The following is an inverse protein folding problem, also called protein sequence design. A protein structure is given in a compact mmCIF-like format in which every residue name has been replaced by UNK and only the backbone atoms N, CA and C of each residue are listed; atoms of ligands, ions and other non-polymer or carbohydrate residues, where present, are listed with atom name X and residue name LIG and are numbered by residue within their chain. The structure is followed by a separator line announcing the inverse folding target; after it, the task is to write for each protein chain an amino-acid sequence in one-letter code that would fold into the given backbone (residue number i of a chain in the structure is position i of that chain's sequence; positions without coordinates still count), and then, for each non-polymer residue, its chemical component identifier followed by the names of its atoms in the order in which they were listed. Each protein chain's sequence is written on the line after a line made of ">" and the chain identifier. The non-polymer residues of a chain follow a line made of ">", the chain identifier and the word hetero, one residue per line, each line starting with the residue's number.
data_IF_871421530945
#
_entry.id   IF_871421530945
#
_cell.length_a   1.000
_cell.length_b   1.000
_cell.length_c   1.000
_cell.angle_alpha   90.00
_cell.angle_beta   90.00
_cell.angle_gamma   90.00
#
_symmetry.space_group_name_H-M   'P 1'
#
loop_
_entity.id
_entity.type
_entity.pdbx_description
1 polymer ?
#
# COMPACT_ATOMS: atom_id res chain seq x y z
N UNK A 1 -33.25 57.04 -6.94
CA UNK A 1 -32.48 54.99 -6.75
C UNK A 1 -31.86 55.02 -7.82
N UNK A 2 -30.31 55.37 -7.74
CA UNK A 2 -29.67 54.68 -9.02
C UNK A 2 -29.14 53.16 -8.77
N UNK A 3 -29.37 52.35 -10.11
CA UNK A 3 -28.86 50.81 -9.86
C UNK A 3 -27.48 51.03 -10.16
N UNK A 4 -26.47 50.65 -9.38
CA UNK A 4 -25.00 50.39 -9.24
C UNK A 4 -24.79 49.05 -10.41
N UNK A 5 -24.37 49.58 -11.75
CA UNK A 5 -24.04 48.52 -12.48
C UNK A 5 -22.70 48.04 -12.04
N UNK A 6 -23.00 46.15 -11.93
CA UNK A 6 -21.71 45.75 -11.83
C UNK A 6 -21.16 45.61 -12.82
N UNK A 7 -19.86 45.69 -12.83
CA UNK A 7 -19.33 45.69 -13.60
C UNK A 7 -18.82 44.93 -14.50
N UNK A 8 -18.37 43.96 -15.79
CA UNK A 8 -18.45 42.74 -16.07
C UNK A 8 -16.66 42.06 -15.74
N UNK A 9 -16.06 43.16 -15.57
CA UNK A 9 -14.67 42.79 -14.95
C UNK A 9 -14.23 42.12 -13.91
N UNK A 10 -15.35 43.04 -12.52
CA UNK A 10 -15.77 42.03 -11.25
C UNK A 10 -16.25 40.78 -11.31
N UNK A 11 -17.20 40.78 -11.95
CA UNK A 11 -17.75 39.33 -12.02
C UNK A 11 -16.81 38.25 -12.61
N UNK A 12 -15.54 38.50 -13.65
CA UNK A 12 -14.73 37.64 -14.22
C UNK A 12 -14.09 37.34 -12.87
N UNK A 13 -13.49 38.50 -12.23
CA UNK A 13 -11.97 38.39 -11.17
C UNK A 13 -12.89 37.21 -10.11
N UNK A 14 -14.17 37.61 -9.43
CA UNK A 14 -14.72 36.83 -8.41
C UNK A 14 -14.84 35.50 -8.92
N UNK A 15 -15.31 35.16 -10.36
CA UNK A 15 -15.65 33.46 -11.26
C UNK A 15 -13.89 33.12 -10.89
N UNK A 16 -13.11 33.55 -11.44
CA UNK A 16 -11.82 33.16 -11.16
C UNK A 16 -10.91 32.75 -10.12
N UNK A 17 -11.39 33.44 -8.92
CA UNK A 17 -10.69 33.85 -7.45
C UNK A 17 -11.46 32.51 -6.75
N UNK A 18 -13.03 32.06 -7.38
CA UNK A 18 -13.54 30.93 -6.93
C UNK A 18 -13.19 30.26 -7.64
N UNK A 19 -13.08 30.04 -8.68
CA UNK A 19 -12.28 28.60 -9.49
C UNK A 19 -11.04 28.24 -9.11
N UNK A 20 -10.08 29.46 -8.67
CA UNK A 20 -8.90 29.32 -8.05
C UNK A 20 -8.86 28.34 -6.16
N UNK A 21 -10.39 28.97 -5.74
CA UNK A 21 -10.42 28.39 -4.21
C UNK A 21 -11.32 26.67 -4.26
N UNK A 22 -11.95 26.60 -5.48
CA UNK A 22 -12.23 25.10 -5.81
C UNK A 22 -11.37 24.25 -6.61
N UNK A 23 -10.22 24.83 -6.80
CA UNK A 23 -9.13 23.66 -7.31
C UNK A 23 -7.68 23.25 -6.25
N UNK A 24 -8.19 23.84 -5.32
CA UNK A 24 -7.41 23.02 -3.83
C UNK A 24 -7.68 21.40 -3.62
N UNK A 25 -7.08 21.07 -4.17
CA UNK A 25 -6.71 19.41 -4.65
C UNK A 25 -5.99 19.35 -3.04
N UNK A 26 -6.77 18.39 -2.11
CA UNK A 26 -6.43 18.56 -0.69
C UNK A 26 -5.70 17.24 -1.12
N UNK A 27 -4.16 16.97 -1.39
CA UNK A 27 -3.06 16.19 -1.91
C UNK A 27 -2.08 16.89 -0.99
N UNK A 28 -1.10 15.66 -0.24
CA UNK A 28 -0.04 16.36 0.68
C UNK A 28 0.90 15.17 0.46
N UNK A 29 2.06 15.86 0.06
CA UNK A 29 3.10 14.68 0.53
C UNK A 29 3.86 15.00 1.13
N UNK A 30 4.58 13.96 1.71
CA UNK A 30 5.22 13.95 2.92
C UNK A 30 6.58 13.12 2.66
N UNK A 31 7.51 13.46 2.69
CA UNK A 31 8.87 12.57 2.71
C UNK A 31 9.63 12.53 3.93
N UNK A 32 10.00 11.07 4.46
CA UNK A 32 10.46 10.98 5.35
C UNK A 32 11.87 10.13 5.21
N UNK A 33 12.84 10.89 6.35
CA UNK A 33 13.97 10.00 6.07
C UNK A 33 14.20 8.49 7.02
N UNK A 34 14.04 7.62 6.70
CA UNK A 34 14.19 6.54 7.80
C UNK A 34 15.31 5.51 7.85
N UNK A 35 15.67 4.87 9.45
CA UNK A 35 16.47 3.97 9.05
C UNK A 35 15.75 2.28 9.17
N UNK A 36 16.49 1.82 8.04
CA UNK A 36 16.03 0.19 7.88
C UNK A 36 16.51 -0.56 8.63
N UNK A 37 16.15 -2.05 8.80
CA UNK A 37 16.73 -2.84 9.84
C UNK A 37 18.16 -3.37 9.95
N UNK A 38 18.81 -2.86 8.56
CA UNK A 38 20.38 -3.29 8.09
C UNK A 38 20.76 -1.88 8.78
N UNK A 39 20.36 -0.81 9.07
CA UNK A 39 20.65 0.15 9.44
C UNK A 39 21.33 1.63 8.19
N UNK A 40 20.83 1.11 7.44
CA UNK A 40 20.90 2.07 6.03
C UNK A 40 20.09 3.06 5.93
N UNK A 41 19.97 4.05 5.57
CA UNK A 41 18.80 5.49 5.43
C UNK A 41 18.32 5.08 4.28
N UNK A 42 17.02 5.22 4.35
CA UNK A 42 16.45 5.56 2.83
C UNK A 42 15.24 6.41 2.78
N UNK A 43 14.93 6.96 1.71
CA UNK A 43 13.54 7.72 2.17
C UNK A 43 12.07 7.57 1.77
N UNK A 44 11.27 7.56 2.54
CA UNK A 44 9.69 6.95 2.28
C UNK A 44 9.28 7.87 1.93
N UNK A 45 8.57 8.33 0.95
CA UNK A 45 7.17 9.21 0.14
C UNK A 45 5.98 8.63 0.53
N UNK A 46 5.25 9.23 1.37
CA UNK A 46 3.96 9.22 1.99
C UNK A 46 3.08 10.28 1.12
N UNK A 47 2.15 9.83 0.11
CA UNK A 47 1.20 10.40 -0.28
C UNK A 47 -0.70 10.11 -0.20
N UNK A 48 -1.21 11.81 0.29
CA UNK A 48 -2.49 11.25 0.62
C UNK A 48 -3.11 12.30 -0.38
N UNK A 49 -4.49 11.57 -0.86
CA UNK A 49 -5.43 12.33 -1.19
C UNK A 49 -6.75 11.88 -0.43
N UNK A 50 -7.40 13.01 0.27
CA UNK A 50 -8.24 13.14 0.89
C UNK A 50 -9.99 12.85 0.14
N UNK A 51 -9.66 13.84 -0.68
CA UNK A 51 -11.14 13.52 -1.97
C UNK A 51 -11.45 11.72 -2.18
N UNK A 52 -10.01 10.97 -2.50
CA UNK A 52 -10.21 10.22 -2.99
C UNK A 52 -10.43 8.88 -2.13
N UNK A 53 -10.28 9.25 -1.19
CA UNK A 53 -10.04 8.88 0.46
C UNK A 53 -9.17 7.49 0.62
N UNK A 54 -7.64 7.61 -0.30
CA UNK A 54 -6.68 7.32 0.08
C UNK A 54 -4.80 7.54 0.50
N UNK A 55 -4.28 6.78 0.76
CA UNK A 55 -2.96 7.70 1.32
C UNK A 55 -1.92 5.69 0.34
N UNK A 56 -0.85 6.54 0.21
CA UNK A 56 0.63 5.52 -0.51
C UNK A 56 1.23 5.75 0.25
N UNK A 57 2.43 4.98 0.50
CA UNK A 57 3.77 4.65 0.80
C UNK A 57 4.70 4.02 0.51
N UNK A 58 5.58 4.65 -0.23
CA UNK A 58 6.36 4.11 -1.51
C UNK A 58 7.85 4.34 -0.84
N UNK A 59 8.83 3.83 -1.00
CA UNK A 59 10.19 3.64 -0.47
C UNK A 59 10.58 2.54 -1.22
N UNK A 60 12.33 2.51 -1.32
CA UNK A 60 13.51 1.58 -2.02
C UNK A 60 13.74 1.06 -0.69
N UNK A 61 13.57 -0.03 -0.51
CA UNK A 61 14.76 -1.16 -0.14
C UNK A 61 16.15 -1.44 -0.35
N UNK A 62 17.07 -1.88 0.46
CA UNK A 62 18.49 -1.87 -0.39
C UNK A 62 18.86 -2.89 -0.89
N UNK A 63 18.66 -4.09 -1.50
CA UNK A 63 18.09 -4.64 -3.29
C UNK A 63 17.48 -3.88 -4.26
N UNK A 64 17.27 -2.85 -3.88
CA UNK A 64 16.58 -1.74 -4.93
C UNK A 64 15.05 -1.79 -5.64
N UNK A 65 14.64 -3.09 -4.68
CA UNK A 65 13.34 -3.26 -4.78
C UNK A 65 12.66 -2.22 -3.91
N UNK A 66 11.39 -1.95 -5.28
CA UNK A 66 10.76 -0.35 -5.25
C UNK A 66 9.08 -1.35 -4.25
N UNK A 67 9.05 -0.89 -2.92
CA UNK A 67 7.69 -0.91 -2.71
C UNK A 67 6.74 -0.12 -2.12
N UNK A 68 5.48 -0.33 -2.84
CA UNK A 68 4.49 0.33 -2.81
C UNK A 68 3.35 -0.18 -1.80
N UNK A 69 2.91 0.65 -0.95
CA UNK A 69 1.41 0.13 0.13
C UNK A 69 0.32 1.25 0.01
N UNK A 70 -0.69 0.93 -0.20
CA UNK A 70 -1.68 1.88 -0.33
C UNK A 70 -2.80 1.22 0.31
N UNK A 71 -3.37 2.24 0.96
CA UNK A 71 -4.40 1.93 1.75
C UNK A 71 -5.72 2.92 0.84
N UNK A 72 -6.55 2.44 0.62
CA UNK A 72 -7.99 3.07 -0.33
C UNK A 72 -8.64 2.25 1.26
N UNK A 73 -9.38 3.55 1.74
CA UNK A 73 -10.11 3.66 2.82
C UNK A 73 -11.74 3.55 2.64
N UNK A 74 -12.12 4.20 1.20
CA UNK A 74 -13.47 4.11 0.82
C UNK A 74 -13.96 3.12 0.45
N UNK A 75 -13.15 1.70 -0.13
CA UNK A 75 -13.07 0.00 -0.75
C UNK A 75 -12.96 -0.69 0.82
N UNK A 76 -12.32 -0.39 1.66
CA UNK A 76 -11.38 -1.21 2.91
C UNK A 76 -10.49 -2.03 2.31
N UNK A 77 -9.49 -1.65 1.10
CA UNK A 77 -8.45 -2.66 0.73
C UNK A 77 -7.27 -1.70 0.79
N UNK A 78 -6.50 -2.81 1.27
CA UNK A 78 -4.97 -2.37 1.09
C UNK A 78 -4.10 -3.13 0.15
N UNK A 79 -3.24 -2.62 -1.12
CA UNK A 79 -2.63 -3.15 -1.49
C UNK A 79 -0.91 -2.63 -1.54
N UNK A 80 -0.15 -4.17 -0.94
CA UNK A 80 1.15 -4.36 -0.81
C UNK A 80 1.90 -4.68 -2.31
N UNK A 81 2.60 -3.83 -3.09
CA UNK A 81 3.13 -4.01 -4.46
C UNK A 81 4.82 -4.06 -3.77
N UNK A 82 5.48 -4.71 -4.69
CA UNK A 82 7.02 -4.86 -4.55
C UNK A 82 7.32 -5.14 -5.92
N UNK A 83 8.16 -4.54 -6.35
CA UNK A 83 8.71 -4.75 -7.45
C UNK A 83 10.28 -4.69 -7.49
N UNK A 84 10.50 -6.48 -7.79
CA UNK A 84 11.75 -6.83 -7.77
C UNK A 84 12.78 -6.45 -8.88
N UNK A 85 13.88 -6.12 -8.49
CA UNK A 85 14.42 -6.09 -9.30
C UNK A 85 15.32 -7.00 -9.96
N UNK A 86 15.63 -8.05 -11.11
CA UNK A 86 16.71 -9.01 -11.52
C UNK A 86 17.89 -9.08 -10.39
N UNK A 87 18.63 -9.84 -10.47
CA UNK A 87 19.91 -10.10 -10.14
C UNK A 87 20.67 -10.75 -11.50
N UNK A 88 21.33 -9.22 -12.20
CA UNK A 88 22.18 -9.80 -13.09
C UNK A 88 23.25 -10.96 -13.00
N UNK A 89 23.92 -10.62 -11.70
CA UNK A 89 25.40 -12.09 -11.22
C UNK A 89 24.61 -13.23 -10.93
N UNK A 90 23.39 -13.72 -11.24
CA UNK A 90 22.46 -14.69 -11.29
C UNK A 90 22.12 -14.93 -13.10
N UNK A 91 22.09 -13.94 -13.64
CA UNK A 91 21.54 -13.96 -15.38
C UNK A 91 20.14 -13.68 -15.08
N UNK A 92 19.61 -12.46 -14.48
CA UNK A 92 18.65 -12.41 -14.08
C UNK A 92 18.46 -10.66 -14.63
N UNK A 93 17.62 -10.80 -15.78
CA UNK A 93 18.11 -9.18 -16.48
C UNK A 93 16.84 -8.00 -16.51
N UNK A 94 15.18 -8.83 -15.98
CA UNK A 94 14.03 -8.30 -16.06
C UNK A 94 13.63 -8.10 -14.61
N UNK A 95 12.53 -7.15 -13.97
CA UNK A 95 11.90 -6.91 -12.98
C UNK A 95 10.87 -7.95 -13.35
N UNK A 96 10.62 -8.61 -11.67
CA UNK A 96 8.83 -9.42 -11.13
C UNK A 96 8.24 -8.46 -10.24
N UNK A 97 7.12 -8.06 -10.82
CA UNK A 97 6.11 -7.40 -10.15
C UNK A 97 5.69 -8.27 -9.06
N UNK A 98 5.61 -7.99 -7.50
CA UNK A 98 4.25 -9.03 -6.58
C UNK A 98 2.98 -8.07 -6.54
N UNK A 99 2.32 -8.73 -6.30
CA UNK A 99 1.23 -7.31 -5.49
C UNK A 99 0.58 -8.60 -4.45
N UNK A 100 -0.23 -7.79 -3.55
CA UNK A 100 -0.89 -8.72 -2.02
C UNK A 100 -1.61 -7.74 -2.04
N UNK A 101 -3.16 -8.17 -2.01
CA UNK A 101 -4.24 -6.96 -1.97
C UNK A 101 -4.82 -8.06 -0.51
N UNK A 102 -5.09 -7.34 0.23
CA UNK A 102 -6.12 -7.35 1.47
C UNK A 102 -7.17 -6.55 1.92
N UNK A 103 -7.55 -6.87 3.12
CA UNK A 103 -8.61 -6.15 3.90
C UNK A 103 -7.50 -4.97 4.77
N UNK A 104 -8.00 -3.59 4.31
CA UNK A 104 -7.32 -2.55 5.35
C UNK A 104 -8.67 -2.71 6.25
N UNK A 105 -7.88 -3.23 7.79
CA UNK A 105 -8.67 -3.18 9.20
C UNK A 105 -8.84 -1.83 9.29
N UNK A 106 -9.23 -1.53 10.46
CA UNK A 106 -9.80 -0.35 10.87
C UNK A 106 -8.75 -0.02 11.67
N UNK A 107 -8.36 1.25 12.24
CA UNK A 107 -6.67 2.11 13.20
C UNK A 107 -5.80 1.50 12.08
N UNK A 108 -5.41 0.01 11.24
CA UNK A 108 -3.99 0.20 10.87
C UNK A 108 -3.07 1.65 10.61
N UNK A 109 -3.45 1.99 9.75
CA UNK A 109 -3.27 3.65 9.76
C UNK A 109 -4.12 5.13 10.05
N UNK A 110 -3.45 6.18 10.49
CA UNK A 110 -4.33 7.27 10.38
C UNK A 110 -5.22 7.63 8.95
N UNK A 111 -6.73 8.08 9.61
CA UNK A 111 -7.19 8.45 7.72
C UNK A 111 -6.98 9.81 7.06
N UNK A 112 -7.23 9.60 5.93
CA UNK A 112 -6.58 10.61 5.16
C UNK A 112 -6.50 12.05 5.21
N UNK A 113 -7.62 12.27 5.62
CA UNK A 113 -8.06 13.76 6.28
C UNK A 113 -6.89 14.28 7.32
N UNK A 114 -6.39 13.24 8.17
CA UNK A 114 -5.53 13.77 9.34
C UNK A 114 -4.29 13.53 8.55
N UNK A 115 -3.89 12.26 7.64
CA UNK A 115 -2.74 12.40 6.86
C UNK A 115 -2.34 13.44 5.89
N UNK A 116 -3.17 14.32 5.68
CA UNK A 116 -2.90 15.66 4.40
C UNK A 116 -2.78 16.62 5.56
N UNK A 117 -2.93 16.72 6.69
CA UNK A 117 -2.52 18.06 7.94
C UNK A 117 -1.22 17.75 8.04
N UNK A 118 -0.54 16.64 7.77
CA UNK A 118 0.77 16.26 8.75
C UNK A 118 2.06 16.77 8.00
N UNK A 119 2.87 17.43 8.62
CA UNK A 119 4.08 18.23 8.20
C UNK A 119 4.97 17.82 9.30
N UNK A 120 6.75 18.27 8.24
CA UNK A 120 8.02 17.79 9.07
C UNK A 120 8.27 19.30 9.67
N UNK A 121 8.55 19.40 10.84
CA UNK A 121 9.16 20.49 11.59
C UNK A 121 10.51 20.14 11.28
N UNK A 122 11.15 19.14 10.53
CA UNK A 122 12.27 18.85 10.26
C UNK A 122 12.51 18.12 9.36
N UNK A 123 12.87 18.06 8.17
CA UNK A 123 12.54 16.99 6.99
C UNK A 123 13.99 16.36 7.10
N UNK A 124 15.37 16.61 7.23
CA UNK A 124 16.48 16.22 7.15
C UNK A 124 16.55 15.21 9.08
N UNK A 125 15.48 14.76 9.56
CA UNK A 125 15.71 14.22 10.50
C UNK A 125 15.58 12.94 10.65
N UNK A 126 16.56 11.88 10.26
CA UNK A 126 15.98 10.17 10.44
C UNK A 126 15.02 10.34 11.54
N UNK A 127 14.08 9.57 11.43
CA UNK A 127 12.86 8.82 12.04
C UNK A 127 12.48 7.34 12.30
N UNK A 128 12.79 6.98 13.75
CA UNK A 128 12.24 5.69 14.02
C UNK A 128 10.81 5.72 14.44
N UNK A 129 10.08 4.52 14.05
CA UNK A 129 9.11 4.28 14.62
C UNK A 129 8.70 4.10 15.90
N UNK A 130 8.13 4.33 16.67
CA UNK A 130 7.71 4.89 18.24
C UNK A 130 7.46 3.64 18.63
N UNK A 131 6.48 2.48 18.05
CA UNK A 131 5.92 0.98 18.37
C UNK A 131 6.35 0.08 17.22
N UNK A 132 7.29 -0.80 17.52
CA UNK A 132 7.50 -1.89 16.67
C UNK A 132 6.51 -2.83 16.71
N UNK A 133 5.65 -2.89 15.68
CA UNK A 133 4.36 -4.22 15.47
C UNK A 133 5.26 -5.67 15.30
N UNK A 134 4.38 -6.08 15.45
CA UNK A 134 5.12 -7.82 15.41
C UNK A 134 5.03 -8.36 13.84
N UNK A 135 5.33 -9.15 12.92
CA UNK A 135 5.15 -9.85 11.98
C UNK A 135 3.31 -10.38 11.71
N UNK A 136 3.21 -9.88 10.59
CA UNK A 136 1.76 -10.44 10.47
C UNK A 136 1.78 -11.19 9.30
N UNK A 137 1.46 -12.60 9.62
CA UNK A 137 1.39 -13.81 8.41
C UNK A 137 0.27 -13.52 7.32
N UNK A 138 0.46 -13.84 6.39
CA UNK A 138 -1.07 -13.73 5.43
C UNK A 138 -0.71 -14.67 4.15
N UNK A 139 -1.47 -16.04 4.19
CA UNK A 139 -2.03 -17.23 3.54
C UNK A 139 -2.39 -16.50 2.20
N UNK A 140 -1.67 -15.98 0.99
CA UNK A 140 -2.10 -15.87 -0.04
C UNK A 140 -2.37 -16.42 -1.37
N UNK A 141 -3.81 -17.64 -0.96
CA UNK A 141 -4.07 -18.32 -1.44
C UNK A 141 -5.53 -18.49 -2.53
N UNK A 142 -5.63 -16.93 -2.78
CA UNK A 142 -6.74 -17.14 -3.99
C UNK A 142 -5.87 -15.95 -4.90
N UNK A 143 -6.01 -15.90 -6.34
CA UNK A 143 -5.62 -14.71 -7.25
C UNK A 143 -6.53 -14.02 -7.34
N UNK A 144 -6.34 -12.34 -7.62
CA UNK A 144 -6.94 -11.32 -8.41
C UNK A 144 -6.83 -11.30 -9.98
N UNK A 145 -8.21 -11.37 -10.79
CA UNK A 145 -8.31 -10.83 -12.03
C UNK A 145 -8.20 -9.17 -12.00
N UNK A 146 -6.47 -8.95 -12.85
CA UNK A 146 -6.22 -7.82 -13.25
C UNK A 146 -7.17 -7.16 -13.89
N UNK A 147 -7.81 -7.67 -14.84
CA UNK A 147 -8.59 -6.85 -15.71
C UNK A 147 -9.95 -6.20 -14.87
N UNK A 148 -10.27 -7.37 -14.23
CA UNK A 148 -12.00 -7.14 -13.51
C UNK A 148 -11.92 -6.76 -12.28
N UNK A 149 -10.39 -6.14 -11.62
CA UNK A 149 -10.00 -5.58 -10.29
C UNK A 149 -10.64 -4.31 -9.73
N UNK A 150 -10.97 -3.55 -10.96
CA UNK A 150 -11.39 -2.19 -10.62
C UNK A 150 -12.77 -2.58 -9.75
N UNK A 151 -13.30 -3.27 -9.84
CA UNK A 151 -14.68 -3.56 -9.01
C UNK A 151 -14.43 -3.50 -8.03
N UNK A 152 -13.28 -4.22 -7.38
CA UNK A 152 -12.65 -4.44 -5.78
C UNK A 152 -12.22 -2.92 -5.54
N UNK A 153 -11.04 -2.42 -6.24
CA UNK A 153 -10.81 -1.20 -6.00
C UNK A 153 -9.77 -0.81 -7.43
N UNK A 154 -10.78 0.82 -7.90
CA UNK A 154 -9.93 1.35 -9.42
C UNK A 154 -8.54 1.49 -9.49
N UNK A 155 -7.90 1.29 -7.87
CA UNK A 155 -6.43 1.84 -7.68
C UNK A 155 -5.14 0.30 -8.14
N UNK A 156 -5.82 -1.02 -8.15
CA UNK A 156 -5.45 -2.47 -8.38
C UNK A 156 -4.96 -2.21 -9.81
N UNK A 157 -5.25 -1.83 -10.79
CA UNK A 157 -5.05 -1.84 -11.77
C UNK A 157 -3.40 -0.85 -12.23
N UNK A 158 -3.86 0.30 -11.79
CA UNK A 158 -2.29 1.49 -11.85
C UNK A 158 -1.32 0.64 -10.71
N UNK A 159 -1.04 0.40 -9.84
CA UNK A 159 -0.18 -0.24 -8.92
C UNK A 159 -0.10 -1.20 -9.51
N UNK A 160 -0.79 -2.05 -9.86
CA UNK A 160 -0.64 -4.10 -9.57
C UNK A 160 -0.31 -4.38 -11.26
N UNK A 161 -0.16 -2.84 -12.21
CA UNK A 161 0.14 -3.83 -13.59
C UNK A 161 1.23 -4.36 -14.28
N UNK A 162 2.75 -3.85 -13.37
CA UNK A 162 3.86 -4.98 -13.65
C UNK A 162 3.69 -6.13 -13.02
N UNK A 163 2.78 -6.40 -12.02
CA UNK A 163 2.70 -7.58 -10.88
C UNK A 163 1.83 -8.52 -12.19
N UNK A 164 1.40 -8.39 -13.10
CA UNK A 164 1.02 -9.16 -14.47
C UNK A 164 -0.04 -10.09 -13.98
N UNK A 165 0.37 -11.64 -13.49
CA UNK A 165 -0.83 -12.86 -12.99
C UNK A 165 0.02 -12.90 -11.51
N UNK A 166 1.15 -12.49 -11.05
CA UNK A 166 1.74 -12.20 -9.64
C UNK A 166 0.66 -11.37 -8.86
N UNK A 167 -0.88 -11.49 -8.65
CA UNK A 167 -1.66 -10.55 -7.58
C UNK A 167 -2.36 -11.36 -7.01
N UNK A 168 -1.94 -11.24 -5.44
CA UNK A 168 -2.61 -12.21 -4.59
C UNK A 168 -3.56 -11.64 -4.21
N UNK A 169 -4.41 -12.96 -3.20
CA UNK A 169 -5.29 -12.48 -2.12
C UNK A 169 -5.53 -13.74 -1.18
N UNK A 170 -6.38 -13.90 -0.04
CA UNK A 170 -6.31 -14.76 0.75
C UNK A 170 -8.11 -14.46 1.41
N UNK A 171 -8.22 -15.77 1.06
CA UNK A 171 -9.80 -16.23 1.27
C UNK A 171 -10.67 -15.83 1.81
N UNK A 172 -10.44 -15.51 2.91
CA UNK A 172 -11.26 -14.83 4.30
C UNK A 172 -11.53 -13.34 3.60
N UNK A 173 -10.65 -12.97 2.75
CA UNK A 173 -11.10 -11.18 2.82
C UNK A 173 -11.36 -11.18 1.29
N UNK A 174 -11.42 -12.13 0.29
CA UNK A 174 -12.63 -12.42 -0.92
C UNK A 174 -14.06 -12.86 0.23
N UNK A 175 -14.17 -13.63 0.53
CA UNK A 175 -15.41 -13.81 1.80
C UNK A 175 -16.14 -12.45 1.59
N UNK A 176 -14.86 -11.92 2.41
CA UNK A 176 -15.78 -10.40 3.07
C UNK A 176 -15.88 -9.53 1.80
N UNK A 177 -15.42 -9.66 0.82
CA UNK A 177 -15.72 -8.33 -0.53
C UNK A 177 -17.32 -9.14 -1.49
N UNK A 178 -16.64 -10.73 -1.64
CA UNK A 178 -18.10 -11.25 -2.10
C UNK A 178 -19.61 -11.04 -0.93
N UNK A 179 -19.21 -10.82 0.46
CA UNK A 179 -20.76 -10.11 0.98
C UNK A 179 -20.97 -8.94 0.79
N UNK A 180 -19.92 -7.96 0.50
CA UNK A 180 -20.24 -6.44 0.38
C UNK A 180 -20.63 -6.53 -1.85
N UNK A 181 -20.77 -7.46 -2.04
CA UNK A 181 -21.00 -7.43 -3.34
C UNK A 181 -20.37 -6.90 -4.73
N UNK A 182 -19.06 -7.54 -4.22
CA UNK A 182 -18.39 -7.65 -5.08
C UNK A 182 -18.04 -8.64 -6.32
N UNK A 183 -18.38 -8.68 -7.09
CA UNK A 183 -18.52 -10.15 -8.26
C UNK A 183 -16.87 -11.43 -8.20
N UNK A 184 -17.65 -12.52 -7.97
CA UNK A 184 -16.66 -13.55 -7.63
C UNK A 184 -15.74 -13.76 -8.83
N UNK A 185 -16.34 -13.34 -9.82
CA UNK A 185 -15.52 -12.97 -11.83
C UNK A 185 -13.93 -12.51 -11.29
N UNK A 186 -13.86 -11.33 -10.18
CA UNK A 186 -12.69 -10.97 -10.01
C UNK A 186 -11.50 -11.81 -9.13
N UNK A 187 -11.92 -12.95 -8.63
CA UNK A 187 -11.56 -13.91 -8.17
C UNK A 187 -11.13 -15.16 -8.66
N UNK A 188 -10.04 -15.54 -8.40
CA UNK A 188 -9.36 -16.97 -9.30
C UNK A 188 -8.68 -18.11 -7.86
N UNK A 189 -9.13 -19.06 -8.07
CA UNK A 189 -8.58 -20.35 -7.51
C UNK A 189 -7.09 -20.61 -7.94
N UNK A 190 -6.55 -20.95 -7.19
CA UNK A 190 -5.11 -21.64 -7.89
C UNK A 190 -5.51 -23.17 -8.15
N UNK A 191 -4.97 -23.77 -9.57
CA UNK A 191 -5.41 -24.89 -9.43
C UNK A 191 -5.44 -26.05 -8.94
N UNK A 192 -6.58 -26.78 -8.73
CA UNK A 192 -7.08 -27.28 -7.85
C UNK A 192 -6.68 -28.65 -7.49
N UNK A 193 -5.44 -29.42 -8.28
CA UNK A 193 -4.40 -30.32 -7.82
C UNK A 193 -3.28 -29.95 -6.21
N UNK A 194 -3.84 -28.61 -5.66
CA UNK A 194 -2.93 -28.62 -4.69
C UNK A 194 -3.74 -28.65 -3.15
N UNK A 195 -5.14 -28.39 -3.41
CA UNK A 195 -5.69 -28.87 -2.16
C UNK A 195 -5.73 -30.18 -1.12
N UNK A 196 -4.84 -31.01 -1.58
CA UNK A 196 -4.43 -32.52 -1.31
C UNK A 196 -3.23 -32.36 -1.17
N UNK A 197 -1.96 -31.61 -1.89
CA UNK A 197 -0.60 -31.97 -1.69
C UNK A 197 -0.08 -30.91 -0.72
N UNK A 198 0.40 -30.83 0.49
CA UNK A 198 1.33 -30.12 1.12
C UNK A 198 2.71 -29.63 0.31
N UNK A 199 2.26 -28.30 -0.26
CA UNK A 199 3.10 -27.63 -1.12
C UNK A 199 4.83 -27.40 -0.93
N UNK A 200 5.89 -28.15 -1.22
CA UNK A 200 7.24 -28.11 -0.38
C UNK A 200 6.99 -26.48 -0.60
N UNK A 201 7.85 -26.13 0.18
CA UNK A 201 8.50 -24.86 0.34
C UNK A 201 9.90 -24.77 -1.34
N UNK A 202 9.34 -23.16 -1.46
CA UNK A 202 10.43 -23.12 -2.61
C UNK A 202 12.15 -23.47 -2.14
N UNK A 203 12.40 -23.21 -1.21
CA UNK A 203 13.30 -22.79 -0.80
C UNK A 203 13.87 -24.49 -0.48
N UNK A 204 13.39 -25.45 -0.50
CA UNK A 204 13.16 -27.16 -0.28
C UNK A 204 13.56 -27.78 -1.67
N UNK A 205 12.95 -27.09 -2.29
CA UNK A 205 12.63 -27.72 -4.01
C UNK A 205 13.84 -27.26 -4.77
N UNK A 206 14.87 -28.60 -5.15
CA UNK A 206 16.04 -28.14 -6.39
C UNK A 206 15.68 -28.26 -7.69
N UNK A 207 14.14 -28.69 -8.56
CA UNK A 207 13.74 -28.17 -9.50
C UNK A 207 13.46 -26.85 -9.95
N UNK A 208 13.70 -26.07 -10.33
CA UNK A 208 13.22 -24.74 -10.97
C UNK A 208 11.93 -24.81 -11.82
N UNK A 209 11.27 -25.83 -12.04
CA UNK A 209 10.39 -25.92 -12.91
C UNK A 209 9.10 -26.32 -11.80
N UNK A 210 9.20 -26.79 -10.75
CA UNK A 210 8.33 -27.44 -10.08
C UNK A 210 7.54 -26.30 -9.20
N UNK A 211 6.35 -26.61 -9.39
CA UNK A 211 5.16 -25.49 -8.16
C UNK A 211 5.40 -25.79 -6.95
N UNK A 212 5.65 -24.73 -6.10
CA UNK A 212 6.25 -24.52 -4.90
C UNK A 212 5.46 -24.09 -3.63
N UNK A 213 5.48 -23.36 -2.64
CA UNK A 213 5.04 -22.30 -1.64
C UNK A 213 5.92 -21.72 -1.57
N UNK A 214 5.87 -20.40 -2.15
CA UNK A 214 6.96 -19.13 -2.01
C UNK A 214 6.38 -18.48 -1.22
N UNK A 215 7.60 -17.33 -0.45
CA UNK A 215 7.61 -16.51 0.75
C UNK A 215 8.26 -15.23 0.78
N UNK A 216 7.15 -14.56 1.12
CA UNK A 216 7.74 -12.84 0.69
C UNK A 216 7.49 -11.86 1.78
N UNK A 217 8.55 -11.30 2.22
CA UNK A 217 8.88 -10.63 3.77
C UNK A 217 8.99 -9.06 3.51
N UNK A 218 8.12 -8.32 3.41
CA UNK A 218 8.61 -6.67 3.86
C UNK A 218 8.08 -5.91 4.75
N UNK A 219 9.06 -4.92 5.32
CA UNK A 219 8.58 -4.41 6.53
C UNK A 219 8.39 -2.55 5.95
N UNK A 220 7.36 -2.45 6.50
CA UNK A 220 7.00 -0.41 6.63
C UNK A 220 8.01 -0.33 8.00
N UNK A 221 9.21 0.69 7.63
CA UNK A 221 9.96 0.95 8.79
C UNK A 221 9.59 2.04 9.37
N UNK A 222 8.29 2.88 8.54
CA UNK A 222 7.63 4.09 9.11
C UNK A 222 6.01 4.25 8.80
N UNK A 223 5.20 4.84 9.76
CA UNK A 223 4.54 5.31 9.11
C UNK A 223 3.12 5.43 10.20
N UNK A 224 2.58 6.51 10.34
CA UNK A 224 1.35 7.20 11.50
C UNK A 224 0.06 6.03 11.45
N UNK A 225 0.48 5.36 12.41
CA UNK A 225 -0.63 4.60 12.66
C UNK A 225 -1.75 4.95 13.58
N UNK A 226 -1.67 6.25 14.48
CA UNK A 226 -2.53 6.73 15.67
C UNK A 226 -3.01 8.15 15.60
N UNK A 227 -3.64 8.68 15.99
CA UNK A 227 -3.55 9.85 16.16
C UNK A 227 -3.22 10.63 17.72
N UNK A 228 -2.74 11.25 18.10
CA UNK A 228 -2.79 11.32 19.34
C UNK A 228 -2.95 12.91 20.02
N UNK A 229 -3.81 12.71 21.04
CA UNK A 229 -4.60 13.84 21.15
C UNK A 229 -3.98 14.09 23.00
N UNK A 230 -4.10 15.74 22.75
CA UNK A 230 -3.67 16.86 23.65
C UNK A 230 -4.83 17.16 24.81
N UNK A 231 -4.16 16.90 25.86
CA UNK A 231 -5.28 17.98 26.55
C UNK A 231 -5.06 20.00 26.42
N UNK A 232 -6.14 20.63 26.54
CA UNK A 232 -6.42 21.95 26.15
C UNK A 232 -7.08 22.41 27.47
N UNK A 233 -7.00 23.91 27.12
CA UNK A 233 -8.11 24.56 28.38
C UNK A 233 -9.58 24.45 27.58
N UNK A 234 -9.68 24.12 26.97
CA UNK A 234 -11.00 23.24 26.59
C UNK A 234 -11.76 21.70 26.66
N UNK A 235 -12.92 21.93 26.85
CA UNK A 235 -13.69 20.57 27.54
C UNK A 235 -13.46 19.59 26.61
N UNK A 236 -13.16 19.25 25.42
CA UNK A 236 -12.28 18.60 24.09
C UNK A 236 -11.40 18.24 24.14
N UNK A 237 -10.52 16.90 24.12
CA UNK A 237 -8.71 16.66 23.44
C UNK A 237 -9.23 17.49 22.17
N UNK A 238 -7.61 17.86 21.70
CA UNK A 238 -6.81 18.77 20.53
C UNK A 238 -5.84 17.67 19.84
N UNK A 239 -6.63 17.09 18.78
CA UNK A 239 -5.10 16.45 18.04
C UNK A 239 -3.88 17.56 17.71
N UNK A 240 -3.17 16.96 18.44
CA UNK A 240 -1.46 17.60 19.11
C UNK A 240 -0.41 16.41 17.75
N UNK A 241 -0.92 15.43 17.47
CA UNK A 241 0.69 14.62 16.68
C UNK A 241 0.16 13.31 16.25
N UNK A 242 0.92 12.86 16.03
CA UNK A 242 0.56 11.07 15.59
C UNK A 242 1.49 10.15 16.65
N UNK A 243 0.88 8.85 16.47
CA UNK A 243 2.14 7.94 16.89
C UNK A 243 2.06 6.74 15.98
N UNK A 244 3.86 7.05 15.32
CA UNK A 244 4.12 6.59 14.09
C UNK A 244 4.55 4.76 14.78
N UNK A 245 4.09 3.55 13.40
CA UNK A 245 4.51 2.76 13.98
C UNK A 245 5.52 1.76 12.76
N UNK A 246 6.17 0.58 13.23
CA UNK A 246 6.84 -0.41 12.02
C UNK A 246 5.83 -1.53 11.89
N UNK A 247 5.98 -2.05 11.14
CA UNK A 247 5.04 -3.78 10.74
C UNK A 247 5.75 -4.11 9.57
N UNK A 248 5.82 -5.70 9.97
CA UNK A 248 6.39 -6.66 8.83
C UNK A 248 4.97 -7.46 8.51
N UNK A 249 4.74 -8.03 7.39
CA UNK A 249 4.32 -8.68 6.65
C UNK A 249 5.29 -9.70 5.95
N UNK A 250 4.30 -11.22 6.32
CA UNK A 250 5.25 -12.29 5.45
C UNK A 250 4.01 -12.80 4.37
N UNK A 251 3.85 -12.86 3.13
CA UNK A 251 2.98 -13.41 1.91
C UNK A 251 3.53 -14.75 2.18
N UNK A 252 2.72 -15.68 2.34
CA UNK A 252 2.93 -17.26 1.53
C UNK A 252 2.13 -17.14 0.47
N UNK A 253 2.81 -17.53 -0.83
CA UNK A 253 1.69 -17.87 -1.83
C UNK A 253 2.44 -19.07 -2.75
N UNK A 254 1.01 -19.67 -3.42
CA UNK A 254 1.85 -20.10 -4.92
C UNK A 254 2.19 -19.87 -5.90
N UNK A 255 3.32 -20.43 -6.31
CA UNK A 255 4.01 -20.09 -7.64
C UNK A 255 3.83 -21.39 -8.52
N UNK A 256 3.70 -21.42 -9.83
CA UNK A 256 3.69 -22.57 -10.42
C UNK A 256 4.81 -23.31 -11.14
N UNK A 257 6.23 -22.22 -10.53
CA UNK A 257 7.88 -22.68 -10.77
C UNK A 257 8.75 -22.07 -9.73
N UNK A 258 9.86 -22.54 -9.54
CA UNK A 258 10.80 -22.34 -8.49
C UNK A 258 10.97 -21.16 -8.76
N UNK A 259 11.85 -21.03 -10.10
CA UNK A 259 12.26 -19.95 -10.83
C UNK A 259 11.62 -18.80 -10.48
N UNK A 260 10.01 -18.47 -10.56
CA UNK A 260 9.24 -17.37 -9.94
C UNK A 260 9.54 -16.36 -8.86
N UNK A 261 10.14 -17.33 -7.71
CA UNK A 261 10.18 -17.03 -6.41
C UNK A 261 11.92 -16.85 -6.15
N UNK A 262 12.21 -15.88 -6.74
CA UNK A 262 14.01 -15.96 -6.59
C UNK A 262 14.36 -14.99 -5.01
N UNK A 263 13.38 -14.45 -4.42
CA UNK A 263 14.04 -14.38 -3.17
C UNK A 263 13.73 -15.36 -1.94
N UNK A 264 13.08 -16.05 -1.85
CA UNK A 264 12.64 -17.39 -0.92
C UNK A 264 13.77 -18.50 -0.69
N UNK A 265 15.12 -17.27 -0.26
CA UNK A 265 16.54 -18.36 -0.05
C UNK A 265 16.14 -18.48 1.73
N UNK A 266 16.66 -19.89 1.75
CA UNK A 266 17.00 -20.82 3.26
C UNK A 266 17.43 -19.01 3.91
N UNK A 267 16.83 -19.01 5.29
CA UNK A 267 16.85 -17.93 5.90
C UNK A 267 17.80 -18.38 7.54
#
# INVERSE_FOLDING_TARGET
>A
MYPRSVSAASLRISLLLLLLLLSVSVCSELKVLVRLNDGQITAETLESDSERDIISVEFRHTDGTLITFLADFKRHVKILRALVLGEPERGQTQYQGLCFISRLEHGEIIPSEAMVRLRQKNPHIIRNAEEKRGLERMSMNMAVNLTLSWHLSSHIRSICRDAQDFIYTQEQDVKYWLQKGVESSVFKVFPQNIENAVLQSCSTTTDPWQPCSCSYTVRLEWYPCMLKYCRGHGPSPYKCGIKSCSKAYRFDFYTSRKQLCMWDEES
#
